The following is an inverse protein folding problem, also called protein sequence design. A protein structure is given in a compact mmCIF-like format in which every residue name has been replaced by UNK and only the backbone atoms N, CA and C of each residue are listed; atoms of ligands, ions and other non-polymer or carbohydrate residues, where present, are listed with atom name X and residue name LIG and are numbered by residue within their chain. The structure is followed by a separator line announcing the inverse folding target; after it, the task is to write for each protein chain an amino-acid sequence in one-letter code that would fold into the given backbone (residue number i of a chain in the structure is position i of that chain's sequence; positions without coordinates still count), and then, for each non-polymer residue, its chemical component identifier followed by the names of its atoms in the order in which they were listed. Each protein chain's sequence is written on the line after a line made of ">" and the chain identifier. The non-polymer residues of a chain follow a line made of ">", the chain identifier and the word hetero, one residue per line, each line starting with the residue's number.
data_IF_324355193808
#
_entry.id   IF_324355193808
#
_cell.length_a   1.000
_cell.length_b   1.000
_cell.length_c   1.000
_cell.angle_alpha   90.00
_cell.angle_beta   90.00
_cell.angle_gamma   90.00
#
_symmetry.space_group_name_H-M   'P 1'
#
loop_
_entity.id
_entity.type
_entity.pdbx_description
1 polymer ?
#
# COMPACT_ATOMS: atom_id res chain seq x y z
N UNK A 1 -23.54 -2.84 -26.86
CA UNK A 1 -23.37 -2.71 -25.50
C UNK A 1 -23.29 -1.23 -24.99
N UNK A 2 -23.89 0.18 -24.68
CA UNK A 2 -23.73 1.39 -24.50
C UNK A 2 -22.88 1.26 -23.31
N UNK A 3 -21.91 1.97 -23.19
CA UNK A 3 -20.91 2.23 -22.10
C UNK A 3 -21.83 3.49 -21.62
N UNK A 4 -22.60 3.11 -20.39
CA UNK A 4 -23.24 4.12 -19.60
C UNK A 4 -21.98 5.15 -18.75
N UNK A 5 -21.71 6.56 -19.84
CA UNK A 5 -21.25 7.18 -18.92
C UNK A 5 -20.87 7.97 -17.71
N UNK A 6 -20.02 7.57 -17.04
CA UNK A 6 -19.90 7.63 -15.40
C UNK A 6 -20.38 9.06 -15.07
N UNK A 7 -21.31 9.05 -14.42
CA UNK A 7 -21.37 10.60 -13.77
C UNK A 7 -20.29 11.14 -13.11
N UNK A 8 -19.57 11.84 -12.59
CA UNK A 8 -18.17 12.73 -12.01
C UNK A 8 -18.51 12.44 -10.83
N UNK A 9 -18.26 11.50 -10.14
CA UNK A 9 -18.36 11.70 -8.45
C UNK A 9 -17.59 12.39 -7.85
N UNK A 10 -17.90 13.19 -7.07
CA UNK A 10 -17.04 13.92 -6.47
C UNK A 10 -16.06 12.95 -5.19
N UNK A 11 -15.63 11.92 -5.38
CA UNK A 11 -15.15 11.17 -5.16
C UNK A 11 -12.97 11.68 -4.89
N UNK A 12 -12.92 12.11 -3.92
CA UNK A 12 -11.37 13.23 -3.83
C UNK A 12 -10.41 11.84 -3.42
N UNK A 13 -9.17 11.77 -3.59
CA UNK A 13 -8.09 10.91 -3.26
C UNK A 13 -7.55 11.60 -2.15
N UNK A 14 -7.82 10.86 -1.02
CA UNK A 14 -7.02 11.21 0.32
C UNK A 14 -5.74 11.25 0.21
N UNK A 15 -5.20 10.18 -0.38
CA UNK A 15 -3.70 9.76 -0.74
C UNK A 15 -2.88 11.17 -1.55
N UNK A 16 -1.32 11.29 -2.05
CA UNK A 16 -1.18 12.36 -2.25
C UNK A 16 -0.85 12.09 -4.11
N UNK A 17 -1.12 13.73 -4.49
CA UNK A 17 -1.82 13.72 -6.21
C UNK A 17 -1.26 12.36 -6.92
N UNK A 18 -1.43 11.22 -7.86
CA UNK A 18 -0.44 10.86 -8.89
C UNK A 18 -0.44 9.45 -8.01
N UNK A 19 -0.65 9.14 -6.95
CA UNK A 19 -0.70 7.75 -6.02
C UNK A 19 -1.82 6.90 -6.60
N UNK A 20 -2.99 6.95 -6.98
CA UNK A 20 -3.86 6.00 -7.71
C UNK A 20 -3.88 6.16 -8.99
N UNK A 21 -3.09 6.58 -9.58
CA UNK A 21 -2.83 6.77 -10.82
C UNK A 21 -1.83 5.75 -11.18
N UNK A 22 -0.51 6.06 -10.18
CA UNK A 22 0.89 4.83 -10.66
C UNK A 22 0.37 3.29 -10.05
N UNK A 23 -0.43 3.41 -9.21
CA UNK A 23 -0.99 1.86 -8.35
C UNK A 23 -1.83 1.85 -9.50
N UNK A 24 -2.75 1.87 -10.07
CA UNK A 24 -3.99 1.87 -11.06
C UNK A 24 -2.97 1.31 -12.07
N UNK A 25 -1.72 1.72 -12.70
CA UNK A 25 -1.06 1.71 -13.60
C UNK A 25 -0.22 -0.32 -13.50
N UNK A 26 0.48 0.40 -12.58
CA UNK A 26 0.94 -1.24 -11.57
C UNK A 26 0.30 -2.19 -11.56
N UNK A 27 -0.83 -2.07 -11.07
CA UNK A 27 -1.87 -3.00 -10.64
C UNK A 27 -2.41 -3.64 -12.11
N UNK A 28 -2.58 -2.60 -13.21
CA UNK A 28 -3.43 -3.30 -14.24
C UNK A 28 -2.53 -4.03 -15.10
N UNK A 29 -0.75 -3.76 -14.76
CA UNK A 29 -0.09 -5.00 -15.73
C UNK A 29 0.12 -6.09 -14.48
N UNK A 30 -0.34 -6.66 -13.81
CA UNK A 30 -0.34 -8.13 -13.23
C UNK A 30 -1.75 -8.41 -13.07
N UNK A 31 -3.32 -7.73 -13.12
CA UNK A 31 -4.34 -7.77 -12.82
C UNK A 31 -4.80 -7.61 -14.33
N UNK A 32 -6.09 -8.37 -14.45
CA UNK A 32 -7.38 -8.33 -15.35
C UNK A 32 -8.49 -8.78 -14.78
N UNK A 33 -9.62 -7.89 -15.46
CA UNK A 33 -11.45 -8.29 -15.01
C UNK A 33 -11.34 -9.59 -15.74
N UNK A 34 -12.43 -10.58 -15.80
CA UNK A 34 -13.15 -10.25 -14.57
C UNK A 34 -12.55 -10.64 -13.29
N UNK A 35 -12.63 -9.62 -12.17
CA UNK A 35 -11.93 -10.46 -10.63
C UNK A 35 -12.53 -10.00 -9.39
N UNK A 36 -13.15 -10.05 -8.29
CA UNK A 36 -13.57 -9.29 -7.23
C UNK A 36 -12.63 -9.36 -6.33
N UNK A 37 -12.70 -7.93 -5.93
CA UNK A 37 -11.74 -6.86 -5.55
C UNK A 37 -12.23 -5.96 -4.08
N UNK A 38 -11.50 -6.29 -3.26
CA UNK A 38 -11.73 -5.47 -1.91
C UNK A 38 -11.06 -4.28 -2.03
N UNK A 39 -11.78 -3.10 -1.73
CA UNK A 39 -10.75 -1.65 -1.88
C UNK A 39 -10.86 -1.38 -0.15
N UNK A 40 -9.98 -1.81 0.57
CA UNK A 40 -9.43 -2.10 1.92
C UNK A 40 -8.96 -0.48 2.35
N UNK A 41 -10.16 -0.06 3.34
CA UNK A 41 -9.51 1.52 3.30
C UNK A 41 -9.91 2.41 2.82
N UNK A 42 -10.93 2.45 1.75
CA UNK A 42 -11.20 2.78 0.56
C UNK A 42 -11.64 4.57 0.58
N UNK A 43 -11.59 4.75 1.70
CA UNK A 43 -11.60 6.90 1.80
C UNK A 43 -12.59 7.34 1.55
N UNK A 44 -12.86 8.42 0.40
CA UNK A 44 -14.10 8.02 -0.36
C UNK A 44 -14.37 7.97 -1.51
N UNK A 45 -13.62 6.36 -1.61
CA UNK A 45 -14.28 6.09 -2.97
C UNK A 45 -13.25 6.17 -4.58
N UNK A 46 -12.01 6.92 -4.16
CA UNK A 46 -11.71 7.66 -5.47
C UNK A 46 -11.01 6.18 -6.16
N UNK A 47 -10.08 5.40 -5.67
CA UNK A 47 -9.50 4.28 -6.23
C UNK A 47 -10.90 3.13 -6.43
N UNK A 48 -11.36 2.94 -5.77
CA UNK A 48 -12.60 2.15 -5.95
C UNK A 48 -13.00 2.57 -7.31
N UNK A 49 -13.87 3.70 -7.52
CA UNK A 49 -14.17 4.33 -8.85
C UNK A 49 -13.18 3.90 -9.69
N UNK A 50 -12.00 4.30 -10.30
CA UNK A 50 -11.19 3.81 -11.08
C UNK A 50 -11.13 2.48 -11.62
N UNK A 51 -11.03 1.47 -10.36
CA UNK A 51 -11.26 -0.36 -10.29
C UNK A 51 -12.15 -0.75 -11.26
N UNK A 52 -13.66 0.25 -10.90
CA UNK A 52 -14.76 -0.15 -11.41
C UNK A 52 -14.61 0.32 -13.30
N UNK A 53 -14.04 1.32 -13.09
CA UNK A 53 -13.83 2.07 -14.79
C UNK A 53 -13.12 1.16 -15.36
N UNK A 54 -12.36 -0.16 -14.75
CA UNK A 54 -11.56 -0.63 -15.52
C UNK A 54 -12.16 -2.69 -15.66
N UNK A 55 -13.25 -2.82 -14.79
CA UNK A 55 -13.97 -3.48 -15.35
C UNK A 55 -14.25 -4.67 -14.50
N UNK A 56 -13.50 -4.06 -12.62
CA UNK A 56 -13.51 -4.99 -11.92
C UNK A 56 -14.61 -5.30 -11.14
N UNK A 57 -14.86 -6.22 -10.44
CA UNK A 57 -16.15 -6.25 -9.12
C UNK A 57 -15.61 -5.56 -8.10
N UNK A 58 -16.09 -4.72 -7.83
CA UNK A 58 -15.41 -4.00 -6.15
C UNK A 58 -16.31 -4.31 -5.38
N UNK A 59 -15.51 -4.43 -4.03
CA UNK A 59 -16.11 -3.84 -2.61
C UNK A 59 -15.68 -3.36 -2.15
N UNK A 60 -15.90 -2.14 -0.85
CA UNK A 60 -15.31 -1.33 0.14
C UNK A 60 -15.57 -1.92 1.22
N UNK A 61 -14.40 -1.53 2.23
CA UNK A 61 -14.55 -1.10 3.70
C UNK A 61 -14.03 0.04 3.76
N UNK A 62 -13.97 0.85 5.26
CA UNK A 62 -13.53 1.71 5.69
C UNK A 62 -13.70 2.09 7.31
N UNK A 63 -12.89 2.74 8.07
CA UNK A 63 -13.14 2.93 9.21
C UNK A 63 -14.51 4.31 9.54
N UNK A 64 -14.49 4.82 8.44
CA UNK A 64 -15.30 6.00 8.60
C UNK A 64 -16.03 5.55 7.08
N UNK A 65 -17.02 4.64 7.23
CA UNK A 65 -18.05 5.00 5.75
C UNK A 65 -18.73 5.87 5.37
N UNK A 66 -19.19 6.62 6.33
CA UNK A 66 -19.78 7.55 6.35
C UNK A 66 -19.04 8.91 5.01
N UNK A 67 -17.60 8.52 4.95
CA UNK A 67 -17.30 9.51 4.05
C UNK A 67 -17.23 9.40 2.27
N UNK A 68 -17.31 7.72 2.52
CA UNK A 68 -17.55 7.24 0.68
C UNK A 68 -18.87 7.90 0.25
N UNK A 69 -18.13 8.06 -1.03
CA UNK A 69 -19.23 8.85 -2.41
C UNK A 69 -19.61 8.07 -3.30
N UNK A 70 -19.50 6.78 -3.82
CA UNK A 70 -19.38 5.97 -4.62
C UNK A 70 -20.45 5.20 -4.36
N UNK A 71 -21.88 5.78 -4.76
CA UNK A 71 -23.10 4.98 -4.37
C UNK A 71 -23.76 3.67 -4.93
N UNK A 72 -22.69 3.39 -6.24
CA UNK A 72 -23.13 1.91 -6.37
C UNK A 72 -22.05 0.88 -5.92
N UNK A 73 -21.57 0.96 -4.63
CA UNK A 73 -20.61 0.06 -4.08
C UNK A 73 -21.27 0.41 -2.63
N UNK A 74 -21.32 -0.41 -2.04
CA UNK A 74 -21.56 -0.71 -0.56
C UNK A 74 -20.49 -0.30 0.30
N UNK A 75 -19.73 0.72 1.26
CA UNK A 75 -18.73 0.40 1.60
C UNK A 75 -19.59 0.24 3.22
N UNK A 76 -18.50 -0.92 3.40
CA UNK A 76 -18.97 -1.57 4.63
C UNK A 76 -17.97 -0.80 6.23
N UNK A 77 -18.44 -0.73 7.16
CA UNK A 77 -17.83 -0.08 8.12
C UNK A 77 -17.12 -1.76 8.75
N UNK A 78 -15.49 -1.20 8.78
CA UNK A 78 -14.53 -2.19 9.49
C UNK A 78 -13.71 -1.65 10.06
N UNK A 79 -13.15 -2.35 10.97
CA UNK A 79 -11.44 -2.06 12.11
C UNK A 79 -10.94 -2.99 11.11
N UNK A 80 -9.85 -2.72 10.76
CA UNK A 80 -8.57 -3.58 9.88
C UNK A 80 -8.30 -4.01 10.96
N UNK A 81 -8.01 -3.58 12.09
CA UNK A 81 -7.12 -4.25 13.12
C UNK A 81 -7.87 -5.48 13.38
N UNK A 82 -9.09 -5.76 13.50
CA UNK A 82 -10.22 -6.49 14.02
C UNK A 82 -10.80 -7.92 12.73
N UNK A 83 -11.60 -8.27 12.99
CA UNK A 83 -12.30 -9.23 12.32
C UNK A 83 -12.98 -8.70 11.11
N UNK A 84 -12.83 -8.36 9.79
CA UNK A 84 -13.17 -8.61 8.92
C UNK A 84 -14.52 -8.96 8.68
N UNK A 85 -15.35 -7.86 7.63
CA UNK A 85 -16.64 -8.44 8.15
C UNK A 85 -17.59 -9.74 6.64
N UNK A 86 -16.05 -10.41 6.14
CA UNK A 86 -15.99 -11.10 4.84
C UNK A 86 -16.01 -12.91 4.89
N UNK A 87 -16.71 -13.39 4.54
CA UNK A 87 -16.64 -15.30 4.33
C UNK A 87 -15.07 -15.53 4.27
N UNK A 88 -14.38 -16.46 4.86
CA UNK A 88 -13.43 -16.79 3.94
C UNK A 88 -13.00 -16.91 2.55
N UNK A 89 -12.05 -16.83 1.84
CA UNK A 89 -11.50 -17.16 0.55
C UNK A 89 -12.63 -16.52 -0.59
N UNK A 90 -13.61 -15.57 -0.23
CA UNK A 90 -14.39 -14.83 -0.85
C UNK A 90 -13.83 -13.35 -2.25
N UNK A 91 -12.54 -13.17 -1.79
CA UNK A 91 -11.76 -12.32 -2.94
C UNK A 91 -11.22 -12.79 -3.67
N UNK A 92 -10.53 -12.39 -4.79
CA UNK A 92 -9.66 -12.74 -5.95
C UNK A 92 -8.23 -11.96 -5.22
N UNK A 93 -8.75 -10.60 -5.15
CA UNK A 93 -7.78 -9.68 -4.84
C UNK A 93 -7.95 -8.91 -3.74
N UNK A 94 -7.46 -8.06 -2.66
CA UNK A 94 -7.52 -7.42 -1.64
C UNK A 94 -6.57 -5.85 -2.11
N UNK A 95 -6.69 -4.82 -2.06
CA UNK A 95 -5.79 -3.98 -2.24
C UNK A 95 -6.19 -2.90 -1.24
N UNK A 96 -4.97 -2.37 -0.49
CA UNK A 96 -4.57 -1.16 0.77
C UNK A 96 -4.40 -0.28 0.15
N UNK A 97 -4.05 0.45 -0.52
CA UNK A 97 -3.15 2.05 -0.60
C UNK A 97 -3.42 3.05 -0.08
N UNK A 98 -2.15 3.08 0.87
CA UNK A 98 -1.86 4.41 1.75
C UNK A 98 -2.95 3.79 3.38
N UNK A 99 -2.89 2.53 3.31
CA UNK A 99 -3.46 2.21 4.48
C UNK A 99 -2.50 2.00 6.20
N UNK A 100 -1.73 0.66 5.75
CA UNK A 100 -0.65 0.31 6.20
C UNK A 100 0.03 1.04 7.53
N UNK A 101 0.28 2.17 6.89
CA UNK A 101 0.76 3.50 7.70
C UNK A 101 0.06 4.22 8.59
N UNK A 102 -1.28 3.29 9.07
CA UNK A 102 -2.04 3.89 9.83
C UNK A 102 -2.76 2.99 10.41
N UNK A 103 -2.07 1.49 10.74
CA UNK A 103 -2.56 0.53 11.36
C UNK A 103 -1.26 0.26 12.63
N UNK A 104 -1.44 0.15 13.85
CA UNK A 104 -0.89 -0.34 14.46
C UNK A 104 -0.56 -2.76 14.32
N UNK A 105 -1.89 -2.92 14.63
CA UNK A 105 -1.50 -4.43 14.32
C UNK A 105 -1.35 -4.77 13.39
N UNK A 106 -0.73 -4.79 12.72
CA UNK A 106 0.22 -5.71 11.17
C UNK A 106 -0.60 -7.25 11.48
N UNK A 107 -0.08 -7.91 11.98
CA UNK A 107 0.05 -9.43 12.12
C UNK A 107 -2.21 -9.18 12.33
N UNK A 108 -2.46 -8.80 12.74
CA UNK A 108 -3.91 -8.81 12.35
C UNK A 108 -4.61 -8.75 11.43
N UNK A 109 -4.18 -7.27 10.03
CA UNK A 109 -4.31 -7.04 9.36
C UNK A 109 -4.55 -8.33 8.21
N UNK A 110 -2.59 -8.83 8.14
CA UNK A 110 -2.34 -9.76 7.48
C UNK A 110 -2.74 -11.20 7.03
N UNK A 111 -3.19 -11.33 8.56
CA UNK A 111 -3.68 -12.26 8.86
C UNK A 111 -5.58 -12.79 8.27
N UNK A 112 -6.00 -11.48 8.42
CA UNK A 112 -7.37 -10.98 8.02
C UNK A 112 -7.24 -10.95 6.55
N UNK A 113 -6.21 -10.61 6.10
CA UNK A 113 -6.52 -10.61 4.17
C UNK A 113 -6.02 -11.86 3.88
N UNK A 114 -5.29 -12.67 4.36
CA UNK A 114 -5.14 -13.90 3.73
C UNK A 114 -6.53 -15.14 4.07
N UNK A 115 -6.83 -14.39 5.35
CA UNK A 115 -8.14 -15.25 5.31
C UNK A 115 -9.27 -15.29 4.25
N UNK A 116 -9.57 -13.92 4.27
CA UNK A 116 -10.50 -13.77 2.84
C UNK A 116 -10.52 -13.98 1.80
N UNK A 117 -8.95 -13.92 1.21
CA UNK A 117 -8.40 -13.81 -0.06
C UNK A 117 -8.44 -15.70 -0.32
N UNK A 118 -9.03 -15.95 -1.59
CA UNK A 118 -8.87 -16.93 -2.20
C UNK A 118 -7.35 -17.98 -2.94
N UNK A 119 -7.37 -19.35 -2.60
CA UNK A 119 -6.26 -19.53 -2.94
C UNK A 119 -5.47 -19.15 -4.58
N UNK A 120 -4.72 -18.68 -4.32
CA UNK A 120 -3.99 -18.24 -5.68
C UNK A 120 -4.16 -16.38 -5.44
N UNK A 121 -5.31 -16.16 -4.54
CA UNK A 121 -5.53 -14.59 -4.50
C UNK A 121 -4.26 -14.24 -4.35
N UNK A 122 -4.58 -12.38 -4.46
CA UNK A 122 -3.42 -11.39 -4.65
C UNK A 122 -3.82 -10.15 -3.31
N UNK A 123 -2.59 -10.02 -2.81
CA UNK A 123 -2.68 -8.61 -1.73
C UNK A 123 -1.82 -7.34 -2.64
N UNK A 124 -2.14 -6.31 -2.98
CA UNK A 124 -1.51 -5.27 -2.96
C UNK A 124 -1.51 -4.20 -1.82
N UNK A 125 -0.28 -3.75 -1.27
CA UNK A 125 -0.21 -2.64 -0.57
C UNK A 125 1.03 -1.31 -1.33
N UNK A 126 0.17 -0.74 -0.80
CA UNK A 126 1.15 0.74 -1.06
C UNK A 126 1.56 1.68 0.23
N UNK A 127 2.52 2.14 0.75
CA UNK A 127 2.98 2.61 1.78
C UNK A 127 4.10 3.95 1.32
N UNK A 128 4.29 4.51 2.29
CA UNK A 128 5.73 5.21 2.47
C UNK A 128 6.96 5.00 2.48
N UNK A 129 7.68 5.18 1.69
CA UNK A 129 8.74 4.29 1.86
C UNK A 129 9.96 5.19 2.88
N UNK A 130 10.02 4.60 3.48
CA UNK A 130 10.81 4.89 4.50
C UNK A 130 11.98 4.67 4.42
N UNK A 131 12.82 3.84 3.31
CA UNK A 131 13.79 3.18 3.23
C UNK A 131 14.68 4.52 1.84
N UNK A 132 13.99 5.16 1.42
CA UNK A 132 14.61 6.20 0.37
C UNK A 132 15.63 7.11 0.92
N UNK A 133 16.29 7.56 0.26
CA UNK A 133 17.02 8.00 0.20
C UNK A 133 17.27 9.71 1.33
N UNK A 134 16.28 10.40 0.56
CA UNK A 134 15.56 10.90 1.42
C UNK A 134 14.62 10.91 2.81
N UNK A 135 14.36 9.93 2.97
CA UNK A 135 13.52 9.47 4.23
C UNK A 135 14.47 9.50 5.42
N UNK A 136 15.79 8.76 5.17
CA UNK A 136 17.03 8.09 5.55
C UNK A 136 18.01 9.71 6.22
N UNK A 137 17.72 10.76 5.53
CA UNK A 137 18.71 12.35 5.48
C UNK A 137 17.76 12.47 6.49
N UNK A 138 16.33 12.60 6.25
CA UNK A 138 15.50 13.45 7.14
C UNK A 138 15.60 12.59 8.45
N UNK A 139 15.23 11.48 8.69
CA UNK A 139 15.46 11.03 9.99
C UNK A 139 16.43 11.07 10.82
N UNK A 140 17.90 11.21 10.19
CA UNK A 140 19.18 11.51 10.75
C UNK A 140 19.15 13.16 11.10
N UNK A 141 18.23 14.24 10.49
CA UNK A 141 18.66 15.25 10.98
C UNK A 141 17.03 15.66 11.47
N UNK A 142 15.99 14.68 12.17
CA UNK A 142 14.70 15.50 12.48
C UNK A 142 14.54 14.28 13.62
N UNK A 143 14.95 12.86 13.58
CA UNK A 143 14.16 11.70 14.01
C UNK A 143 12.95 11.16 13.34
N UNK A 144 12.67 11.76 12.19
CA UNK A 144 11.39 11.45 11.63
C UNK A 144 11.55 10.87 10.32
N UNK A 145 10.98 9.82 9.40
CA UNK A 145 10.85 9.78 8.38
C UNK A 145 10.04 10.22 7.53
N UNK A 146 10.29 10.36 5.79
CA UNK A 146 9.12 11.23 5.72
C UNK A 146 8.10 10.80 5.64
N UNK A 147 7.26 11.60 5.71
CA UNK A 147 5.61 11.76 5.49
C UNK A 147 5.31 11.04 7.18
N UNK A 148 6.04 11.09 7.75
CA UNK A 148 5.56 10.91 9.51
C UNK A 148 6.38 12.22 9.74
N UNK A 149 5.63 12.45 11.56
CA UNK A 149 5.65 13.69 12.37
C UNK A 149 5.23 13.09 13.68
N UNK A 150 5.24 13.78 14.66
CA UNK A 150 4.81 13.84 15.91
C UNK A 150 3.03 13.37 16.14
N UNK A 151 2.70 12.63 17.13
CA UNK A 151 1.33 12.31 16.92
C UNK A 151 0.93 12.54 17.84
N UNK A 152 -0.13 13.05 17.28
CA UNK A 152 -1.38 13.98 18.36
C UNK A 152 -2.57 12.84 18.80
N UNK A 153 -2.09 12.62 20.48
CA UNK A 153 -3.12 11.45 20.75
C UNK A 153 -4.49 11.77 21.13
N UNK A 154 -4.76 13.33 20.88
CA UNK A 154 -6.58 13.18 20.57
C UNK A 154 -6.95 13.48 19.48
N UNK A 155 -6.78 13.49 18.37
CA UNK A 155 -6.75 13.24 16.44
C UNK A 155 -7.16 11.85 16.48
N UNK A 156 -8.61 12.04 15.92
CA UNK A 156 -9.18 10.82 15.77
C UNK A 156 -9.21 10.58 14.46
N UNK A 157 -9.22 11.23 13.39
CA UNK A 157 -9.27 11.02 11.96
C UNK A 157 -8.40 10.22 10.92
N UNK A 158 -8.05 8.85 11.84
CA UNK A 158 -7.35 7.82 11.38
C UNK A 158 -6.61 8.35 10.07
N UNK A 159 -6.15 8.83 10.07
CA UNK A 159 -5.18 10.14 8.86
C UNK A 159 -3.38 9.97 9.44
N UNK A 160 -3.27 9.77 10.48
CA UNK A 160 -2.25 9.79 11.18
C UNK A 160 -1.47 8.54 10.70
N UNK A 161 -0.17 8.71 10.48
CA UNK A 161 0.93 7.55 9.96
C UNK A 161 1.93 7.13 11.53
N UNK A 162 1.48 6.34 12.39
CA UNK A 162 1.58 5.38 13.21
C UNK A 162 2.56 4.47 13.51
N UNK A 163 2.47 3.55 11.85
CA UNK A 163 3.53 2.64 12.11
C UNK A 163 4.53 3.22 10.72
N UNK A 164 5.69 3.13 10.78
CA UNK A 164 6.89 3.30 10.01
C UNK A 164 7.55 1.87 10.01
N UNK A 165 7.37 0.35 8.63
CA UNK A 165 7.61 -0.79 8.77
C UNK A 165 8.77 -0.52 7.21
N UNK A 166 9.76 -1.42 7.40
CA UNK A 166 10.80 -1.18 6.28
C UNK A 166 10.62 -3.11 5.37
N UNK A 167 10.86 -2.61 4.03
CA UNK A 167 9.97 -4.01 3.20
C UNK A 167 10.53 -5.44 3.92
N UNK A 168 11.50 -5.67 4.54
CA UNK A 168 11.67 -7.07 5.26
C UNK A 168 10.78 -7.02 6.65
N UNK A 169 10.44 -6.24 7.05
CA UNK A 169 9.56 -6.19 7.94
C UNK A 169 7.81 -6.62 7.49
N UNK A 170 7.35 -6.07 6.38
CA UNK A 170 6.70 -6.27 5.46
C UNK A 170 6.43 -7.58 4.96
N UNK A 171 7.46 -8.21 4.68
CA UNK A 171 8.00 -9.41 4.04
C UNK A 171 7.54 -10.28 4.98
N UNK A 172 8.57 -10.63 5.80
CA UNK A 172 8.09 -10.91 7.34
C UNK A 172 6.50 -11.27 7.93
N UNK A 173 6.03 -9.82 7.80
CA UNK A 173 4.49 -9.92 8.42
C UNK A 173 3.95 -11.20 7.24
N UNK A 174 3.78 -10.79 5.93
CA UNK A 174 3.54 -11.58 5.05
C UNK A 174 3.18 -13.55 5.00
N UNK A 175 4.67 -14.02 5.14
CA UNK A 175 5.21 -15.16 5.86
C UNK A 175 4.86 -15.21 6.38
N UNK A 176 4.43 -14.80 7.66
CA UNK A 176 4.28 -15.13 9.14
C UNK A 176 2.17 -15.37 8.96
N UNK A 177 1.16 -14.34 7.64
CA UNK A 177 0.18 -14.61 7.61
C UNK A 177 0.26 -16.11 6.54
N UNK A 178 1.12 -16.53 6.13
CA UNK A 178 1.19 -17.72 4.98
C UNK A 178 1.17 -16.99 3.99
N UNK A 179 1.35 -15.68 3.21
CA UNK A 179 1.90 -15.66 1.71
C UNK A 179 3.21 -16.16 1.62
N UNK A 180 3.05 -16.60 0.28
CA UNK A 180 4.60 -16.10 -0.47
C UNK A 180 5.10 -14.88 -0.32
N UNK A 181 6.62 -15.16 -0.63
CA UNK A 181 7.54 -13.55 -0.45
C UNK A 181 7.21 -12.90 -1.52
N UNK A 182 6.97 -11.75 -0.46
CA UNK A 182 7.12 -10.16 -1.62
C UNK A 182 7.41 -9.62 -2.41
N UNK A 183 6.92 -9.54 -3.49
CA UNK A 183 7.34 -9.13 -4.61
C UNK A 183 6.95 -7.60 -4.37
N UNK A 184 8.54 -6.58 -4.73
CA UNK A 184 8.18 -5.29 -4.34
C UNK A 184 8.47 -4.37 -5.75
N UNK A 185 7.87 -2.62 -5.86
CA UNK A 185 8.21 -2.35 -6.73
C UNK A 185 7.75 -0.60 -6.27
N UNK A 186 8.20 0.24 -7.09
CA UNK A 186 7.73 1.66 -6.69
C UNK A 186 7.21 2.61 -7.50
N UNK A 187 6.51 3.02 -6.46
CA UNK A 187 5.57 4.40 -7.91
C UNK A 187 6.87 5.27 -8.66
N UNK A 188 7.58 5.76 -8.36
CA UNK A 188 8.58 6.58 -8.97
C UNK A 188 10.17 7.09 -8.70
N UNK A 189 10.42 7.46 -9.23
CA UNK A 189 11.65 8.15 -8.56
C UNK A 189 12.00 9.42 -8.20
N UNK A 190 12.34 9.10 -6.71
CA UNK A 190 12.28 10.88 -6.20
C UNK A 190 13.61 11.49 -6.81
N UNK A 191 13.47 12.86 -7.21
CA UNK A 191 14.69 13.52 -7.63
C UNK A 191 15.50 13.53 -6.77
N UNK A 192 15.30 13.83 -5.32
CA UNK A 192 16.10 14.38 -4.30
C UNK A 192 16.93 13.14 -3.99
N UNK A 193 16.32 11.56 -4.14
CA UNK A 193 16.55 10.75 -3.40
C UNK A 193 17.93 10.37 -4.56
N UNK A 194 17.70 10.71 -6.04
CA UNK A 194 18.36 10.52 -7.12
C UNK A 194 19.84 11.16 -6.91
N UNK A 195 19.72 12.46 -6.90
CA UNK A 195 21.00 13.08 -6.00
C UNK A 195 21.82 12.86 -5.23
N UNK A 196 20.81 12.34 -4.46
CA UNK A 196 21.60 11.97 -2.95
C UNK A 196 22.34 10.30 -2.85
N UNK A 197 21.87 9.67 -3.67
CA UNK A 197 22.57 8.33 -4.11
C UNK A 197 23.62 8.70 -5.14
N UNK A 198 23.75 9.63 -6.39
CA UNK A 198 24.90 9.92 -7.09
C UNK A 198 26.00 10.87 -5.98
N UNK A 199 25.70 11.74 -5.81
CA UNK A 199 26.64 11.99 -4.48
C UNK A 199 27.40 11.17 -3.02
N UNK A 200 26.40 9.75 -2.92
CA UNK A 200 26.62 9.17 -1.85
C UNK A 200 27.72 7.49 -2.22
N UNK A 201 26.78 7.63 -4.36
CA UNK A 201 27.58 6.36 -4.69
C UNK A 201 29.40 6.11 -4.46
N UNK A 202 30.20 7.29 -4.60
CA UNK A 202 31.13 6.96 -4.27
C UNK A 202 31.59 6.50 -3.07
N UNK A 203 31.06 7.26 -1.79
CA UNK A 203 31.23 6.34 -0.72
C UNK A 203 30.61 5.01 -0.32
N UNK A 204 29.89 4.71 -0.90
CA UNK A 204 29.17 3.47 -0.84
C UNK A 204 29.94 2.44 -1.45
N UNK A 205 30.16 2.71 -2.60
CA UNK A 205 31.09 1.66 -3.48
C UNK A 205 31.86 1.43 -2.96
N UNK A 206 33.13 2.42 -2.04
CA UNK A 206 33.97 1.68 -1.58
C UNK A 206 33.93 1.59 0.07
N UNK A 207 33.10 2.03 0.71
CA UNK A 207 33.09 1.80 2.36
C UNK A 207 33.43 -0.08 2.46
N UNK A 208 33.68 -0.47 3.38
CA UNK A 208 33.87 -1.97 3.57
C UNK A 208 32.34 -2.60 4.34
N UNK A 209 31.98 -1.74 4.97
CA UNK A 209 30.53 -1.85 5.57
C UNK A 209 29.07 -2.31 4.31
N UNK A 210 29.71 -1.23 3.18
CA UNK A 210 28.66 -1.29 2.02
C UNK A 210 28.64 -2.82 1.52
N UNK A 211 30.01 -3.46 1.39
CA UNK A 211 30.04 -4.96 0.88
C UNK A 211 29.55 -5.99 1.26
N UNK A 212 29.45 -6.01 2.92
CA UNK A 212 28.68 -6.51 3.77
C UNK A 212 27.03 -6.22 3.59
N UNK A 213 26.84 -5.50 3.54
CA UNK A 213 25.31 -5.19 3.75
C UNK A 213 24.80 -5.08 2.12
N UNK A 214 24.72 -5.59 1.24
CA UNK A 214 23.82 -6.38 0.15
C UNK A 214 22.40 -6.63 0.13
N UNK A 215 22.04 -5.73 1.67
CA UNK A 215 20.78 -6.42 2.19
C UNK A 215 19.63 -5.71 1.22
N UNK A 216 18.78 -6.39 1.21
CA UNK A 216 16.92 -5.97 0.27
C UNK A 216 17.01 -4.29 0.98
N UNK A 217 17.39 -3.90 1.74
CA UNK A 217 17.23 -2.03 2.09
C UNK A 217 18.15 -1.13 1.40
N UNK A 218 19.19 -1.98 0.66
CA UNK A 218 20.33 -0.92 -0.25
C UNK A 218 19.39 -1.58 -1.93
N UNK A 219 18.54 -2.08 -2.28
CA UNK A 219 18.46 -2.08 -3.35
C UNK A 219 18.02 -0.82 -4.19
N UNK A 220 18.17 -0.74 -5.24
CA UNK A 220 18.60 0.60 -6.02
C UNK A 220 17.14 1.10 -6.03
N UNK A 221 15.88 0.18 -5.92
CA UNK A 221 14.48 0.56 -5.96
C UNK A 221 13.86 1.27 -4.85
N UNK A 222 14.49 0.64 -3.68
CA UNK A 222 14.40 1.00 -2.06
C UNK A 222 14.69 2.72 -1.81
N UNK A 223 16.07 2.97 -2.61
CA UNK A 223 16.97 3.57 -2.16
C UNK A 223 15.77 4.81 -3.27
N UNK A 224 15.57 5.06 -3.65
CA UNK A 224 15.10 5.83 -4.91
C UNK A 224 13.91 6.39 -5.16
N UNK A 225 12.73 5.13 -4.55
CA UNK A 225 11.34 4.93 -4.47
C UNK A 225 10.59 6.14 -3.79
N UNK A 226 9.38 6.85 -3.83
CA UNK A 226 8.98 7.71 -3.21
C UNK A 226 7.70 6.71 -2.37
N UNK A 227 7.29 5.47 -2.60
CA UNK A 227 6.28 4.73 -2.42
C UNK A 227 6.62 3.37 -2.28
N UNK A 228 6.25 2.53 -1.60
CA UNK A 228 6.20 0.97 -1.91
C UNK A 228 5.55 0.60 -2.27
N UNK A 229 5.11 -0.05 -3.24
CA UNK A 229 4.24 -0.94 -4.29
C UNK A 229 4.92 -2.65 -3.72
N UNK A 230 4.18 -3.05 -2.58
CA UNK A 230 4.31 -4.58 -2.54
C UNK A 230 3.09 -5.32 -2.65
N UNK A 231 3.23 -6.68 -3.46
CA UNK A 231 2.69 -8.05 -3.66
C UNK A 231 2.95 -8.31 -3.12
N UNK A 232 1.38 -9.41 -2.52
CA UNK A 232 1.59 -11.04 -2.13
C UNK A 232 1.00 -12.06 -2.81
N UNK A 233 1.02 -12.95 -2.95
CA UNK A 233 0.16 -14.12 -3.26
C UNK A 233 -0.39 -15.06 -2.26
N UNK A 234 -1.38 -15.36 -1.90
CA UNK A 234 -1.92 -16.93 -1.51
C UNK A 234 -1.23 -18.25 -1.85
N UNK A 235 -0.73 -18.69 -1.75
CA UNK A 235 -0.19 -19.88 -1.65
C UNK A 235 -1.54 -20.97 -3.02
N UNK A 236 -0.83 -21.68 -3.54
CA UNK A 236 -2.53 -22.03 -4.36
C UNK A 236 -2.95 -23.63 -3.30
N UNK A 237 -2.43 -24.11 -2.21
CA UNK A 237 -2.52 -24.89 -1.36
C UNK A 237 -1.55 -26.30 -1.93
#
# INVERSE_FOLDING_TARGET
>A
MKMHAFAPSKALPIAMPGTHEAFLEFFLKHEQPPARVLDLGAGQGALTLKLLQTGFTVEACDFFPENFRIERVNCQRADITDSLPYADECFDIVVAVEVTEHVVDHIRLFSEVFRILKPGGRFYVTTPNILSLKSRVRFLSSGFFYSFQLLEPTRRDGLQHVASLSADQYDYLGRVAGFEPVSFNIDKIQRTSLWLYILLFPLWKFSPLARKTRYRHNHRLLLLGRLLFLHYTKPLR
#
